data_IF_884152588793
#
_entry.id   IF_884152588793
#
_cell.length_a   1.000
_cell.length_b   1.000
_cell.length_c   1.000
_cell.angle_alpha   90.00
_cell.angle_beta   90.00
_cell.angle_gamma   90.00
#
_symmetry.space_group_name_H-M   'P 1'
#
loop_
_entity.id
_entity.type
_entity.pdbx_description
1 polymer ?
#
# COMPACT_ATOMS: atom_id res chain seq x y z
N UNK A 1 -12.04 -13.39 -9.25
CA UNK A 1 -10.92 -12.49 -9.09
C UNK A 1 -9.51 -12.45 -8.59
N UNK A 2 -8.51 -12.70 -9.26
CA UNK A 2 -7.18 -12.43 -8.53
C UNK A 2 -6.38 -11.61 -7.75
N UNK A 3 -7.11 -10.65 -7.60
CA UNK A 3 -6.44 -9.55 -6.34
C UNK A 3 -7.08 -8.06 -6.52
N UNK A 4 -7.12 -7.20 -5.70
CA UNK A 4 -8.05 -5.90 -5.91
C UNK A 4 -7.34 -4.68 -5.34
N UNK A 5 -7.40 -3.58 -5.89
CA UNK A 5 -6.82 -2.60 -4.89
C UNK A 5 -7.44 -1.21 -4.88
N UNK A 6 -7.44 -0.40 -4.02
CA UNK A 6 -8.18 0.66 -3.58
C UNK A 6 -7.79 1.50 -2.70
N UNK A 7 -8.28 3.32 -3.10
CA UNK A 7 -7.96 4.21 -2.12
C UNK A 7 -8.66 4.25 -1.42
N UNK A 8 -8.11 4.71 -0.19
CA UNK A 8 -8.82 4.55 1.19
C UNK A 8 -7.97 5.58 2.29
N UNK A 9 -9.02 5.43 3.34
CA UNK A 9 -8.12 6.24 4.19
C UNK A 9 -7.70 7.62 3.72
N UNK A 10 -8.33 9.02 3.30
CA UNK A 10 -8.13 9.91 2.53
C UNK A 10 -8.31 11.21 3.24
N UNK A 11 -7.50 11.96 3.62
CA UNK A 11 -7.31 13.16 3.67
C UNK A 11 -7.16 14.28 3.02
N UNK A 12 -8.49 14.75 2.94
CA UNK A 12 -8.65 16.06 1.83
C UNK A 12 -7.85 17.47 2.25
N UNK A 13 -7.48 17.40 3.80
CA UNK A 13 -6.85 18.62 3.81
C UNK A 13 -5.68 18.80 4.05
N UNK A 14 -4.68 17.81 3.92
CA UNK A 14 -3.50 17.67 3.43
C UNK A 14 -3.13 16.62 2.39
N UNK A 15 -4.02 16.23 1.63
CA UNK A 15 -4.02 15.89 0.64
C UNK A 15 -3.35 14.31 0.84
N UNK A 16 -3.63 13.66 1.33
CA UNK A 16 -3.28 12.22 1.78
C UNK A 16 -4.16 10.85 1.50
N UNK A 17 -3.87 10.10 0.50
CA UNK A 17 -4.14 9.13 0.24
C UNK A 17 -3.51 7.49 0.74
N UNK A 18 -3.91 6.67 1.06
CA UNK A 18 -3.41 5.14 1.00
C UNK A 18 -4.56 4.24 0.16
N UNK A 19 -3.08 3.84 -0.28
CA UNK A 19 -3.76 2.29 -1.83
C UNK A 19 -3.44 1.24 -0.69
N UNK A 20 -4.78 0.46 -0.29
CA UNK A 20 -5.41 -0.92 -0.28
C UNK A 20 -5.05 -1.88 -1.21
N UNK A 21 -4.55 -3.13 -0.95
CA UNK A 21 -4.52 -3.96 -1.77
C UNK A 21 -4.90 -5.70 -1.53
N UNK A 22 -4.91 -6.52 -1.94
CA UNK A 22 -4.93 -7.89 -1.79
C UNK A 22 -4.44 -8.62 -2.90
N UNK A 23 -4.22 -9.42 -2.57
CA UNK A 23 -3.75 -10.90 -3.73
C UNK A 23 -3.92 -12.39 -3.26
N UNK A 24 -4.74 -12.79 -4.11
CA UNK A 24 -4.36 -14.39 -4.36
C UNK A 24 -3.36 -15.06 -4.09
N UNK A 25 -3.11 -16.08 -3.22
CA UNK A 25 -1.83 -16.58 -3.32
C UNK A 25 -1.55 -17.32 -4.37
N UNK A 26 -2.48 -18.27 -5.33
CA UNK A 26 -2.16 -18.57 -6.71
C UNK A 26 -1.88 -17.75 -7.67
N UNK A 27 -2.20 -16.30 -7.75
CA UNK A 27 -1.82 -15.68 -8.55
C UNK A 27 -0.82 -14.27 -7.88
N UNK A 28 -0.17 -14.98 -6.70
CA UNK A 28 0.97 -14.07 -6.40
C UNK A 28 2.25 -14.05 -7.68
N UNK A 29 3.04 -12.97 -7.85
CA UNK A 29 3.89 -13.27 -8.76
C UNK A 29 3.92 -12.67 -10.47
N UNK A 30 2.10 -12.48 -10.34
CA UNK A 30 1.72 -11.88 -12.08
C UNK A 30 1.90 -10.88 -12.31
N UNK A 31 2.20 -10.06 -11.49
CA UNK A 31 2.14 -8.56 -11.60
C UNK A 31 1.05 -7.60 -12.03
N UNK A 32 -0.11 -8.34 -11.65
CA UNK A 32 -1.61 -7.91 -11.79
C UNK A 32 -1.71 -6.51 -10.51
N UNK A 33 -1.69 -6.80 -9.42
CA UNK A 33 -1.75 -5.84 -8.62
C UNK A 33 -1.07 -5.00 -8.67
N UNK A 34 0.18 -4.99 -8.50
CA UNK A 34 1.27 -4.06 -8.46
C UNK A 34 1.27 -2.81 -10.04
N UNK A 35 0.78 -3.51 -11.05
CA UNK A 35 -0.26 -2.85 -12.05
C UNK A 35 -1.30 -1.62 -11.68
N UNK A 36 -2.15 -2.59 -10.74
CA UNK A 36 -3.19 -1.42 -10.36
C UNK A 36 -2.85 -0.35 -9.13
N UNK A 37 -1.80 -1.05 -8.06
CA UNK A 37 -1.28 -0.05 -7.14
C UNK A 37 -0.71 1.55 -8.14
N UNK A 38 0.28 0.54 -9.30
CA UNK A 38 0.74 2.03 -9.96
C UNK A 38 -0.43 3.12 -10.46
N UNK A 39 -1.36 2.09 -11.16
CA UNK A 39 -2.09 3.11 -11.68
C UNK A 39 -3.01 4.15 -10.73
N UNK A 40 -3.38 3.44 -9.55
CA UNK A 40 -4.29 4.02 -8.63
C UNK A 40 -3.22 4.82 -7.97
N UNK A 41 -2.24 5.10 -7.78
CA UNK A 41 -1.16 6.12 -7.33
C UNK A 41 -0.89 7.43 -8.49
N UNK A 42 -0.99 7.14 -10.02
CA UNK A 42 -1.25 7.71 -10.52
C UNK A 42 -2.13 8.45 -10.75
N UNK A 43 -3.42 7.90 -10.58
CA UNK A 43 -5.00 8.68 -10.41
C UNK A 43 -4.96 9.70 -9.35
N UNK A 44 -4.77 9.00 -8.33
CA UNK A 44 -4.40 9.74 -7.28
C UNK A 44 -3.66 11.19 -7.42
N UNK A 45 -2.06 11.02 -7.63
CA UNK A 45 -1.32 12.45 -8.22
C UNK A 45 -1.95 13.36 -9.09
N UNK A 46 -2.24 12.62 -10.28
CA UNK A 46 -3.20 12.95 -11.51
C UNK A 46 -4.45 14.20 -11.20
N UNK A 47 -5.16 13.32 -11.23
CA UNK A 47 -6.61 13.50 -10.67
C UNK A 47 -6.66 13.98 -9.51
N UNK A 48 -6.65 13.66 -8.75
CA UNK A 48 -7.13 13.65 -7.68
C UNK A 48 -6.42 14.79 -6.22
N UNK A 49 -5.15 15.34 -7.17
CA UNK A 49 -4.28 16.39 -6.41
C UNK A 49 -3.33 16.07 -5.14
N UNK A 50 -3.51 14.81 -4.98
CA UNK A 50 -2.34 13.94 -3.84
C UNK A 50 -1.08 14.59 -3.88
N UNK A 51 -0.39 14.70 -2.74
CA UNK A 51 0.61 15.35 -2.30
C UNK A 51 1.69 14.39 -1.81
N UNK A 52 0.98 12.98 -1.19
CA UNK A 52 1.03 12.07 -0.41
C UNK A 52 0.12 11.00 -1.21
N UNK A 53 1.36 9.43 -0.75
CA UNK A 53 0.44 8.03 -0.98
C UNK A 53 0.91 7.29 -0.16
N UNK A 54 -0.01 6.79 0.45
CA UNK A 54 0.94 5.70 1.32
C UNK A 54 0.49 4.05 1.13
N UNK A 55 1.24 3.28 1.34
CA UNK A 55 0.65 2.29 1.54
C UNK A 55 1.14 1.08 2.88
N UNK A 56 0.36 0.82 3.75
CA UNK A 56 0.88 0.34 5.24
C UNK A 56 1.04 -1.79 5.03
N UNK A 57 1.53 -2.13 5.23
CA UNK A 57 1.67 -3.77 5.21
C UNK A 57 2.44 -4.22 6.50
N UNK A 58 2.13 -5.65 6.79
CA UNK A 58 3.15 -5.93 7.63
C UNK A 58 4.79 -6.42 7.54
N UNK A 59 5.64 -6.24 8.20
CA UNK A 59 6.78 -6.50 7.70
C UNK A 59 7.29 -7.57 7.18
N UNK A 60 6.21 -8.91 8.23
CA UNK A 60 6.62 -9.81 7.45
C UNK A 60 6.13 -10.42 6.04
N UNK A 61 5.35 -9.48 5.70
CA UNK A 61 4.52 -9.53 4.18
C UNK A 61 5.47 -9.05 3.19
N UNK A 62 6.42 -10.78 2.89
CA UNK A 62 7.45 -9.78 1.64
C UNK A 62 6.98 -9.78 0.24
N UNK A 63 5.61 -10.49 0.16
CA UNK A 63 5.13 -10.04 -1.25
C UNK A 63 4.47 -8.87 -1.19
N UNK A 64 4.06 -8.19 -0.25
CA UNK A 64 3.12 -6.77 0.17
C UNK A 64 4.11 -6.11 0.16
N UNK A 65 5.31 -6.35 0.47
CA UNK A 65 6.34 -5.26 0.32
C UNK A 65 7.32 -5.06 -1.16
N UNK A 66 7.12 -6.22 -1.69
CA UNK A 66 7.63 -6.30 -3.17
C UNK A 66 6.64 -5.64 -3.87
N UNK A 67 5.70 -5.37 -3.57
CA UNK A 67 4.42 -4.73 -4.58
C UNK A 67 4.28 -3.29 -4.46
N UNK A 68 4.89 -2.77 -3.13
CA UNK A 68 5.08 -1.55 -2.89
C UNK A 68 6.24 -1.08 -3.82
N UNK A 69 7.59 -1.65 -3.63
CA UNK A 69 8.69 -1.31 -3.94
C UNK A 69 8.65 -1.53 -5.33
N UNK A 70 8.12 -2.19 -5.79
CA UNK A 70 7.85 -2.25 -7.62
C UNK A 70 7.35 -0.94 -7.94
N UNK A 71 6.15 -0.51 -7.16
CA UNK A 71 5.20 0.43 -7.22
C UNK A 71 5.89 2.06 -7.63
N UNK A 72 7.53 1.87 -6.82
CA UNK A 72 7.78 3.35 -6.90
C UNK A 72 8.11 3.84 -5.23
N UNK A 73 7.23 3.40 -4.49
CA UNK A 73 7.24 3.61 -2.91
C UNK A 73 8.15 3.10 -2.31
N UNK A 74 9.17 4.08 -1.80
CA UNK A 74 9.94 3.93 -0.40
C UNK A 74 9.33 3.81 0.95
N UNK A 75 10.17 2.92 1.23
CA UNK A 75 9.94 2.94 2.89
C UNK A 75 10.56 3.68 4.03
N UNK A 76 9.59 4.33 4.49
CA UNK A 76 10.03 5.61 5.64
C UNK A 76 10.12 5.37 6.71
N UNK A 77 9.42 3.74 7.66
CA UNK A 77 9.91 3.25 8.64
C UNK A 77 8.98 2.46 8.77
N UNK A 78 9.21 2.13 10.37
CA UNK A 78 8.41 0.72 10.21
C UNK A 78 7.55 1.16 11.50
N UNK A 79 6.30 1.39 12.15
CA UNK A 79 5.70 1.63 13.43
C UNK A 79 5.50 0.15 14.16
N UNK A 80 6.38 0.33 15.47
CA UNK A 80 5.97 -1.11 16.56
C UNK A 80 5.44 -1.16 17.52
N UNK A 81 4.14 -2.25 17.26
CA UNK A 81 3.47 -2.56 17.68
C UNK A 81 1.97 -1.55 17.18
N UNK A 82 2.04 -1.66 16.27
CA UNK A 82 1.02 -0.57 15.65
C UNK A 82 -0.37 -1.36 15.41
N UNK A 83 -0.16 -2.61 15.16
CA UNK A 83 -1.35 -2.93 14.52
C UNK A 83 -1.23 -4.48 15.66
N UNK A 84 -2.25 -5.22 15.31
CA UNK A 84 -2.87 -6.71 15.39
C UNK A 84 -2.93 -7.73 14.43
N UNK A 85 -2.31 -8.94 14.37
CA UNK A 85 -2.17 -9.81 13.55
C UNK A 85 -3.62 -10.69 13.76
N UNK A 86 -3.66 -11.78 12.52
CA UNK A 86 -5.02 -12.28 12.44
C UNK A 86 -5.62 -13.23 14.01
N UNK A 87 -4.55 -13.54 14.60
CA UNK A 87 -4.69 -14.18 16.00
C UNK A 87 -4.54 -13.15 17.18
N UNK A 88 -4.67 -11.50 16.34
CA UNK A 88 -5.14 -10.49 17.80
C UNK A 88 -3.71 -10.44 18.68
N UNK A 89 -2.11 -10.67 17.82
CA UNK A 89 -1.23 -10.43 18.86
C UNK A 89 -0.39 -9.11 18.31
N UNK A 90 0.09 -8.18 18.85
CA UNK A 90 0.55 -7.09 18.17
C UNK A 90 2.02 -7.16 17.00
N UNK A 91 1.39 -6.31 15.90
CA UNK A 91 2.51 -7.13 14.96
C UNK A 91 2.88 -5.25 14.30
N UNK A 92 3.73 -5.14 14.08
CA UNK A 92 4.74 -4.21 13.44
C UNK A 92 3.73 -3.68 12.03
N UNK A 93 4.13 -2.49 11.39
CA UNK A 93 3.52 -1.69 10.19
C UNK A 93 4.41 -0.91 9.75
N UNK A 94 5.16 -1.41 8.48
CA UNK A 94 6.04 -0.73 7.60
C UNK A 94 4.73 0.14 7.24
N UNK A 95 5.10 1.69 6.68
CA UNK A 95 4.80 2.30 6.35
C UNK A 95 5.86 3.06 4.80
N UNK A 96 5.19 2.81 3.57
CA UNK A 96 5.79 3.03 2.61
C UNK A 96 5.04 4.50 2.25
N UNK A 97 5.69 5.14 1.33
CA UNK A 97 5.05 6.55 0.59
C UNK A 97 5.95 6.91 -0.83
N UNK A 98 5.21 7.54 -1.64
CA UNK A 98 5.31 8.18 -2.84
C UNK A 98 4.99 9.94 -2.69
N UNK A 99 5.84 10.83 -2.72
CA UNK A 99 5.45 11.96 -3.19
C UNK A 99 5.05 12.76 -4.32
N UNK A 100 4.39 13.73 -4.38
CA UNK A 100 4.19 14.23 -5.81
C UNK A 100 5.32 15.13 -6.99
#
# INVERSE_FOLDING_TARGET
MLGGACLHRIDWAVRRFEVGYWIRPEAAGQGHVGEAVRLLAALAFEQLGARRVEIRCDPRNVKSRAVAERAGFELEGVLRRHGLDVDGRPCDTCVFSRLE
#
